data_IF_702141090723
#
_entry.id   IF_702141090723
#
_cell.length_a   1.000
_cell.length_b   1.000
_cell.length_c   1.000
_cell.angle_alpha   90.00
_cell.angle_beta   90.00
_cell.angle_gamma   90.00
#
_symmetry.space_group_name_H-M   'P 1'
#
loop_
_entity.id
_entity.type
_entity.pdbx_description
1 polymer ?
#
# COMPACT_ATOMS: atom_id res chain seq x y z
N UNK A 1 1.92 3.38 4.89
CA UNK A 1 0.75 4.32 4.45
C UNK A 1 -0.52 3.11 5.10
N UNK A 2 -1.41 4.45 5.47
CA UNK A 2 -2.61 3.02 6.07
C UNK A 2 -3.82 3.40 5.64
N UNK A 3 -4.70 2.35 5.69
CA UNK A 3 -5.83 2.68 5.14
C UNK A 3 -6.98 2.01 6.38
N UNK A 4 -8.04 3.42 6.81
CA UNK A 4 -8.47 3.02 7.96
C UNK A 4 -9.90 2.69 7.36
N UNK A 5 -10.62 1.65 7.86
CA UNK A 5 -12.26 1.32 7.56
C UNK A 5 -12.78 1.55 8.83
N UNK A 6 -13.86 2.26 9.36
CA UNK A 6 -15.00 2.84 10.21
C UNK A 6 -15.95 2.46 10.07
N UNK A 7 -16.65 1.64 9.90
CA UNK A 7 -17.69 1.44 9.26
C UNK A 7 -18.86 1.59 10.69
N UNK A 8 -18.91 2.31 11.87
CA UNK A 8 -19.29 2.93 12.89
C UNK A 8 -19.17 4.48 12.96
N UNK A 9 -18.46 4.55 11.98
CA UNK A 9 -18.11 6.40 12.43
C UNK A 9 -17.65 6.73 13.29
N UNK A 10 -17.47 5.96 14.52
CA UNK A 10 -17.04 6.07 16.05
C UNK A 10 -15.53 6.49 16.66
N UNK A 11 -14.90 5.98 16.00
CA UNK A 11 -13.39 5.47 16.63
C UNK A 11 -12.23 6.32 15.71
N UNK A 12 -12.41 6.38 14.45
CA UNK A 12 -11.10 6.11 13.45
C UNK A 12 -11.23 7.92 13.02
N UNK A 13 -12.67 8.40 12.67
CA UNK A 13 -12.86 9.54 12.39
C UNK A 13 -11.32 10.80 12.83
N UNK A 14 -11.19 10.55 13.85
CA UNK A 14 -10.50 11.57 14.17
C UNK A 14 -8.46 11.65 13.64
N UNK A 15 -8.40 10.49 13.00
CA UNK A 15 -7.54 10.04 12.28
C UNK A 15 -6.91 10.72 10.61
N UNK A 16 -8.45 11.51 10.17
CA UNK A 16 -8.24 11.86 8.93
C UNK A 16 -7.70 13.48 8.92
N UNK A 17 -6.81 13.41 7.51
CA UNK A 17 -5.96 14.51 7.01
C UNK A 17 -4.76 14.39 7.80
N UNK A 18 -4.24 12.95 8.30
CA UNK A 18 -2.67 12.85 8.35
C UNK A 18 -1.73 11.98 7.32
N UNK A 19 -0.97 12.58 7.11
CA UNK A 19 -0.08 12.18 5.69
C UNK A 19 0.26 10.52 5.21
N UNK A 20 0.21 9.64 6.57
CA UNK A 20 0.42 8.70 6.31
C UNK A 20 -0.83 7.81 5.77
N UNK A 21 -2.31 8.26 5.80
CA UNK A 21 -3.10 7.38 5.01
C UNK A 21 -3.31 7.60 3.41
N UNK A 22 -3.91 6.77 3.10
CA UNK A 22 -3.78 6.21 1.65
C UNK A 22 -5.55 7.13 1.10
N UNK A 23 -6.43 7.25 1.85
CA UNK A 23 -7.26 8.05 1.60
C UNK A 23 -8.00 8.38 2.52
N UNK A 24 -8.77 9.08 2.69
CA UNK A 24 -9.68 9.43 4.13
C UNK A 24 -10.57 8.15 4.64
N UNK A 25 -10.73 8.22 6.00
CA UNK A 25 -11.53 7.22 6.55
C UNK A 25 -12.77 6.92 6.01
N UNK A 26 -12.80 5.42 5.34
CA UNK A 26 -13.96 4.98 4.85
C UNK A 26 -15.21 4.33 5.95
N UNK A 27 -16.17 4.97 5.58
CA UNK A 27 -17.28 4.42 6.31
C UNK A 27 -18.42 3.84 5.84
N UNK A 28 -18.64 4.19 4.28
CA UNK A 28 -19.71 3.48 3.82
C UNK A 28 -19.14 2.06 3.53
N UNK A 29 -20.08 0.83 3.92
CA UNK A 29 -19.35 -0.17 3.46
C UNK A 29 -19.12 -0.47 1.74
N UNK A 30 -20.22 0.26 0.75
CA UNK A 30 -19.69 -0.22 -0.64
C UNK A 30 -18.39 0.25 -1.07
N UNK A 31 -17.82 1.44 0.20
CA UNK A 31 -16.45 1.82 -0.27
C UNK A 31 -15.66 1.20 -0.10
N UNK A 32 -15.98 0.56 1.26
CA UNK A 32 -14.93 0.08 2.09
C UNK A 32 -14.95 -1.56 1.10
N UNK A 33 -15.72 -2.05 0.20
CA UNK A 33 -15.53 -3.63 -0.33
C UNK A 33 -14.84 -3.12 -1.53
N UNK A 34 -14.99 -1.96 -1.86
CA UNK A 34 -14.02 -1.19 -3.34
C UNK A 34 -12.58 -0.64 -2.41
N UNK A 35 -12.41 -0.54 -1.85
CA UNK A 35 -10.69 -0.29 -1.33
C UNK A 35 -10.23 -1.36 -0.93
N UNK A 36 -10.72 -2.22 -0.54
CA UNK A 36 -10.28 -3.73 -0.10
C UNK A 36 -10.24 -4.54 -1.31
N UNK A 37 -10.55 -4.48 -2.54
CA UNK A 37 -10.77 -4.72 -3.90
C UNK A 37 -9.28 -4.11 -4.56
N UNK A 38 -9.01 -3.15 -4.35
CA UNK A 38 -7.80 -2.10 -4.71
C UNK A 38 -6.99 -2.50 -4.07
N UNK A 39 -6.97 -2.92 -2.65
CA UNK A 39 -5.70 -3.56 -1.91
C UNK A 39 -5.18 -5.36 -2.28
N UNK A 40 -6.23 -5.60 -2.90
CA UNK A 40 -5.87 -6.92 -3.38
C UNK A 40 -5.16 -7.07 -4.81
N UNK A 41 -5.91 -6.13 -5.97
CA UNK A 41 -4.98 -6.30 -7.05
C UNK A 41 -3.73 -5.07 -6.90
N UNK A 42 -3.74 -4.68 -5.84
CA UNK A 42 -2.00 -3.93 -5.27
C UNK A 42 -1.20 -5.34 -5.32
N UNK A 43 -1.73 -6.19 -4.23
CA UNK A 43 -1.25 -7.61 -3.51
C UNK A 43 -0.61 -8.32 -4.61
N UNK A 44 -1.43 -8.60 -6.15
CA UNK A 44 -1.63 -9.30 -6.82
C UNK A 44 -0.05 -8.78 -7.95
N UNK A 45 -0.61 -7.21 -7.99
CA UNK A 45 0.79 -6.66 -8.52
C UNK A 45 2.25 -6.71 -8.65
N UNK A 46 2.23 -6.79 -6.45
CA UNK A 46 3.20 -7.00 -5.87
C UNK A 46 4.00 -7.95 -6.23
N UNK A 47 3.21 -9.73 -6.41
CA UNK A 47 3.64 -10.50 -6.86
C UNK A 47 4.14 -10.55 -8.11
N UNK A 48 3.51 -9.95 -9.39
CA UNK A 48 3.83 -9.96 -11.00
C UNK A 48 5.19 -9.27 -10.56
N UNK A 49 5.55 -8.35 -9.73
CA UNK A 49 6.67 -6.97 -9.87
C UNK A 49 8.13 -8.05 -8.99
N UNK A 50 7.80 -8.86 -7.91
CA UNK A 50 8.72 -9.62 -7.23
C UNK A 50 9.64 -11.17 -8.26
N UNK A 51 8.34 -11.92 -9.29
CA UNK A 51 8.72 -12.89 -9.89
C UNK A 51 9.68 -11.85 -11.11
N UNK A 52 9.07 -10.75 -11.79
CA UNK A 52 9.94 -10.25 -12.84
C UNK A 52 11.45 -9.87 -12.35
N UNK A 53 11.31 -9.32 -10.95
CA UNK A 53 12.64 -9.08 -10.18
C UNK A 53 13.59 -9.89 -9.04
N UNK A 54 12.99 -11.22 -9.57
CA UNK A 54 13.56 -12.40 -8.61
C UNK A 54 13.80 -12.25 -7.55
N UNK A 55 12.73 -11.36 -6.67
CA UNK A 55 12.30 -11.25 -5.16
C UNK A 55 11.47 -12.12 -4.83
N UNK A 56 11.51 -12.15 -3.41
CA UNK A 56 10.37 -13.27 -2.42
C UNK A 56 9.40 -12.79 -1.49
N UNK A 57 10.19 -11.03 -1.22
CA UNK A 57 9.76 -10.30 -0.02
C UNK A 57 9.93 -8.91 -0.52
N UNK A 58 8.78 -7.83 -0.01
CA UNK A 58 8.99 -6.36 -0.14
C UNK A 58 10.46 -5.70 0.55
N UNK A 59 11.12 -6.32 1.39
CA UNK A 59 12.09 -5.96 1.96
C UNK A 59 13.64 -6.23 1.14
N UNK A 60 13.74 -7.06 0.52
CA UNK A 60 14.54 -7.93 -0.77
C UNK A 60 14.78 -7.02 -1.75
N UNK A 61 13.40 -6.64 -2.26
CA UNK A 61 12.58 -5.81 -3.14
C UNK A 61 12.88 -4.41 -3.36
N UNK A 62 12.56 -3.96 -1.98
CA UNK A 62 13.00 -2.48 -1.80
C UNK A 62 14.95 -2.18 -1.62
N UNK A 63 15.13 -3.15 -0.89
CA UNK A 63 17.01 -3.44 -1.00
C UNK A 63 17.91 -3.17 -2.72
N UNK A 64 16.91 -3.96 -3.19
CA UNK A 64 17.06 -4.32 -4.64
C UNK A 64 17.20 -2.85 -5.96
N UNK A 65 15.65 -2.17 -5.22
CA UNK A 65 15.50 -0.85 -5.95
C UNK A 65 16.11 0.06 -5.37
N UNK A 66 17.13 -0.09 -4.44
CA UNK A 66 17.89 1.32 -3.60
C UNK A 66 18.91 1.16 -4.26
N UNK A 67 19.57 -0.22 -4.51
CA UNK A 67 20.80 -0.39 -5.17
C UNK A 67 20.97 -0.01 -6.81
N UNK A 68 19.59 -0.51 -7.67
CA UNK A 68 19.43 0.35 -8.70
C UNK A 68 19.79 1.45 -8.79
N UNK A 69 18.96 2.46 -7.87
CA UNK A 69 18.29 3.49 -8.05
C UNK A 69 19.97 4.24 -7.53
N UNK A 70 21.02 3.66 -6.94
CA UNK A 70 22.20 4.27 -6.78
C UNK A 70 22.92 4.36 -8.38
N UNK A 71 22.79 2.99 -9.04
CA UNK A 71 23.74 2.68 -9.91
C UNK A 71 22.88 3.45 -11.35
N UNK A 72 21.97 3.43 -11.48
CA UNK A 72 21.17 3.56 -13.32
C UNK A 72 21.02 4.91 -12.34
N UNK A 73 20.89 5.19 -14.14
CA UNK A 73 19.96 6.66 -14.02
C UNK A 73 18.15 6.86 -14.27
N UNK A 74 17.63 5.76 -14.81
CA UNK A 74 16.28 5.11 -14.71
C UNK A 74 16.40 4.55 -13.38
N UNK A 75 15.11 5.14 -12.67
CA UNK A 75 15.29 5.03 -11.38
C UNK A 75 13.80 4.26 -10.97
N UNK A 76 13.56 3.18 -10.48
CA UNK A 76 12.55 2.23 -9.85
C UNK A 76 11.57 2.84 -8.76
N UNK A 77 10.47 2.87 -8.46
CA UNK A 77 9.94 3.48 -7.04
C UNK A 77 9.90 2.09 -6.16
N UNK A 78 10.39 2.44 -4.73
CA UNK A 78 10.36 1.58 -3.81
C UNK A 78 8.64 1.24 -3.40
N UNK A 79 8.76 -0.32 -3.43
CA UNK A 79 7.18 -0.21 -2.53
C UNK A 79 6.85 -0.28 -1.55
N UNK A 80 5.58 0.36 -0.84
CA UNK A 80 5.75 1.15 0.03
C UNK A 80 5.00 0.34 0.90
N UNK A 81 4.60 -0.03 2.43
CA UNK A 81 4.46 -0.51 3.09
C UNK A 81 2.53 -0.21 3.26
N UNK A 82 1.74 -0.83 3.35
CA UNK A 82 0.32 -0.63 3.44
C UNK A 82 0.04 -1.49 4.41
N UNK A 83 -1.11 -0.87 5.43
CA UNK A 83 -1.66 -1.59 6.76
C UNK A 83 -3.22 -1.37 6.57
N UNK A 84 -3.88 -2.06 6.47
CA UNK A 84 -5.48 -1.78 6.41
C UNK A 84 -5.95 -2.36 7.95
N UNK A 85 -6.71 -1.43 8.66
CA UNK A 85 -7.46 -1.61 9.78
C UNK A 85 -8.72 -1.19 9.59
N UNK A 86 -9.49 -1.99 9.57
CA UNK A 86 -11.17 -2.17 9.85
C UNK A 86 -11.84 -2.61 11.09
#
# INVERSE_FOLDING_TARGET
KLMLIDPKKVELGVYNGIPHLLSPVVSEPKKAARALQKVVSEMENRYELFAKFGQRKISTYNDFVAKNNRENETKIQPMPYIVVIV
#
